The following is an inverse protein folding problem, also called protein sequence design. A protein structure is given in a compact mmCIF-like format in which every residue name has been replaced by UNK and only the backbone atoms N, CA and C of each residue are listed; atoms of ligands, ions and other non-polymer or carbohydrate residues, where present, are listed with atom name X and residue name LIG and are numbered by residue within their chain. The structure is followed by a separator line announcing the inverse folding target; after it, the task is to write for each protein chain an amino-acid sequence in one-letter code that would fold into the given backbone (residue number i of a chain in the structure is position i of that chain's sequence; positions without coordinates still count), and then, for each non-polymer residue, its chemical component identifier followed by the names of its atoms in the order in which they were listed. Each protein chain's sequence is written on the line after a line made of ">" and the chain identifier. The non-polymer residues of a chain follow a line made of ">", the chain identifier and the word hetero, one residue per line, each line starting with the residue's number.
data_IF_823641268983
#
_entry.id   IF_823641268983
#
_cell.length_a   1.000
_cell.length_b   1.000
_cell.length_c   1.000
_cell.angle_alpha   90.00
_cell.angle_beta   90.00
_cell.angle_gamma   90.00
#
_symmetry.space_group_name_H-M   'P 1'
#
loop_
_entity.id
_entity.type
_entity.pdbx_description
1 polymer ?
#
# COMPACT_ATOMS: atom_id res chain seq x y z
N UNK A 1 6.28 -21.14 -0.63
CA UNK A 1 5.68 -19.81 -0.32
C UNK A 1 6.10 -19.41 0.96
N UNK A 2 6.50 -18.74 0.62
CA UNK A 2 7.08 -17.40 1.64
C UNK A 2 6.44 -15.87 1.68
N UNK A 3 6.75 -15.63 2.90
CA UNK A 3 5.96 -14.67 3.69
C UNK A 3 7.06 -13.37 3.75
N UNK A 4 6.74 -12.45 3.07
CA UNK A 4 8.06 -11.03 3.26
C UNK A 4 7.25 -9.96 3.84
N UNK A 5 8.26 -9.26 4.93
CA UNK A 5 7.25 -7.92 5.05
C UNK A 5 8.50 -7.16 4.17
N UNK A 6 8.33 -6.26 3.55
CA UNK A 6 9.09 -5.08 2.86
C UNK A 6 8.92 -3.66 2.69
N UNK A 7 9.87 -3.36 3.77
CA UNK A 7 9.57 -1.67 3.73
C UNK A 7 9.48 -0.87 2.39
N UNK A 8 8.84 -0.58 2.07
CA UNK A 8 8.50 0.58 1.27
C UNK A 8 7.80 1.87 1.39
N UNK A 9 8.55 2.83 0.58
CA UNK A 9 8.30 4.47 0.68
C UNK A 9 6.98 4.78 0.29
N UNK A 10 6.99 4.63 -1.17
CA UNK A 10 6.45 4.32 -2.32
C UNK A 10 5.87 3.39 -3.35
N UNK A 11 4.59 3.25 -3.06
CA UNK A 11 3.78 2.27 -3.63
C UNK A 11 3.84 2.00 -5.26
N UNK A 12 4.09 3.19 -5.73
CA UNK A 12 3.93 3.04 -7.30
C UNK A 12 5.43 2.67 -7.61
N UNK A 13 6.32 3.18 -7.13
CA UNK A 13 7.86 2.66 -7.62
C UNK A 13 8.00 1.31 -7.09
N UNK A 14 7.43 0.57 -5.67
CA UNK A 14 7.65 -0.80 -6.23
C UNK A 14 6.78 -1.46 -7.48
N UNK A 15 5.64 -1.13 -7.67
CA UNK A 15 4.86 -1.45 -8.96
C UNK A 15 5.92 -1.50 -9.96
N UNK A 16 6.26 -0.11 -10.13
CA UNK A 16 6.64 -0.08 -11.76
C UNK A 16 7.82 -0.57 -11.91
N UNK A 17 8.89 -0.79 -10.85
CA UNK A 17 10.49 -1.92 -9.70
C UNK A 17 9.60 -3.17 -10.61
N UNK A 18 8.74 -3.80 -10.13
CA UNK A 18 7.80 -5.10 -10.58
C UNK A 18 7.46 -4.94 -12.26
N UNK A 19 7.31 -4.03 -12.74
CA UNK A 19 6.73 -4.16 -14.02
C UNK A 19 8.12 -4.21 -15.14
N UNK A 20 8.91 -2.95 -14.57
CA UNK A 20 10.52 -3.51 -15.79
C UNK A 20 10.82 -4.40 -15.08
N UNK A 21 10.71 -5.38 -14.53
CA UNK A 21 11.07 -6.85 -14.16
C UNK A 21 10.50 -7.83 -15.11
N UNK A 22 9.68 -7.21 -16.10
CA UNK A 22 8.27 -7.88 -16.08
C UNK A 22 7.61 -8.60 -16.10
N UNK A 23 6.77 -8.64 -14.66
CA UNK A 23 5.74 -8.57 -14.00
C UNK A 23 4.94 -8.09 -14.66
N UNK A 24 3.76 -9.13 -14.80
CA UNK A 24 1.83 -8.32 -14.84
C UNK A 24 1.38 -8.17 -13.61
N UNK A 25 0.91 -7.05 -13.21
CA UNK A 25 0.12 -6.26 -12.04
C UNK A 25 -1.46 -6.39 -12.15
N UNK A 26 -1.56 -7.01 -11.51
CA UNK A 26 -3.58 -7.31 -11.24
C UNK A 26 -3.79 -6.75 -10.01
N UNK A 27 -4.56 -5.89 -10.12
CA UNK A 27 -5.30 -5.03 -8.86
C UNK A 27 -6.52 -6.13 -8.68
N UNK A 28 -6.43 -6.61 -7.20
CA UNK A 28 -7.48 -7.04 -6.44
C UNK A 28 -8.09 -6.38 -5.37
N UNK A 29 -8.83 -6.67 -4.48
CA UNK A 29 -9.70 -5.80 -3.83
C UNK A 29 -8.77 -4.41 -3.47
N UNK A 30 -9.96 -3.27 -3.30
CA UNK A 30 -9.24 -2.23 -3.00
C UNK A 30 -10.76 -1.75 -2.25
N UNK A 31 -10.12 -1.12 -0.66
CA UNK A 31 -11.12 -0.40 0.05
C UNK A 31 -10.56 0.81 0.58
N UNK A 32 -11.39 2.13 1.09
CA UNK A 32 -11.00 2.92 1.62
C UNK A 32 -11.17 2.96 3.19
N UNK A 33 -10.81 2.56 4.30
CA UNK A 33 -10.83 3.24 5.76
C UNK A 33 -11.81 3.85 6.54
N UNK A 34 -12.00 4.21 7.20
CA UNK A 34 -12.85 4.82 8.18
C UNK A 34 -11.55 5.66 8.97
N UNK A 35 -10.26 5.60 9.04
CA UNK A 35 -9.17 6.07 9.37
C UNK A 35 -8.05 6.91 8.17
N UNK A 36 -8.88 7.02 7.64
CA UNK A 36 -8.72 7.77 6.09
C UNK A 36 -7.23 7.38 5.28
N UNK A 37 -6.98 5.79 5.56
CA UNK A 37 -6.14 5.05 4.70
C UNK A 37 -7.03 4.29 3.99
N UNK A 38 -5.82 3.35 2.88
CA UNK A 38 -6.79 2.64 2.43
C UNK A 38 -6.10 0.99 2.39
N UNK A 39 -6.66 0.12 1.91
CA UNK A 39 -6.56 -1.04 1.65
C UNK A 39 -5.76 -1.69 0.04
N UNK A 40 -4.88 -2.17 -0.52
CA UNK A 40 -4.98 -3.00 -1.44
C UNK A 40 -4.60 -4.49 -1.90
N UNK A 41 -4.49 -5.28 -2.16
CA UNK A 41 -3.96 -5.82 -2.76
C UNK A 41 -3.72 -6.13 -4.12
N UNK A 42 -2.73 -7.06 -4.86
CA UNK A 42 -1.65 -6.98 -5.89
C UNK A 42 -1.62 -8.03 -6.24
N UNK A 43 -1.99 -9.10 -7.19
CA UNK A 43 -1.58 -10.35 -7.82
C UNK A 43 -0.51 -10.51 -8.33
N UNK A 44 0.81 -10.56 -8.48
CA UNK A 44 1.69 -10.02 -9.53
C UNK A 44 1.71 -11.79 -10.04
N UNK A 45 1.78 -11.80 -11.84
CA UNK A 45 1.67 -12.72 -12.68
C UNK A 45 2.89 -12.71 -12.80
N UNK A 46 3.75 -13.50 -13.88
CA UNK A 46 4.54 -14.04 -15.23
C UNK A 46 4.19 -14.65 -15.99
N UNK A 47 3.93 -14.65 -17.14
CA UNK A 47 3.59 -15.52 -18.07
C UNK A 47 2.23 -15.52 -17.59
N UNK A 48 2.12 -16.94 -17.27
CA UNK A 48 0.95 -17.83 -16.73
C UNK A 48 0.74 -18.08 -15.40
N UNK A 49 1.79 -17.77 -14.33
CA UNK A 49 1.87 -18.15 -13.06
C UNK A 49 1.72 -17.36 -11.88
N UNK A 50 0.61 -17.31 -11.12
CA UNK A 50 1.14 -16.10 -9.68
C UNK A 50 2.42 -16.09 -9.47
N UNK A 51 2.97 -15.43 -9.04
CA UNK A 51 4.46 -15.36 -8.32
C UNK A 51 4.75 -14.43 -7.49
N UNK A 52 3.29 -14.16 -6.84
CA UNK A 52 3.06 -13.55 -5.05
C UNK A 52 1.42 -13.04 -5.51
N UNK A 53 1.14 -12.46 -4.02
CA UNK A 53 0.45 -11.50 -3.70
C UNK A 53 0.59 -10.21 -2.91
N UNK A 54 0.42 -9.14 -2.99
CA UNK A 54 0.98 -8.51 -2.47
C UNK A 54 -0.08 -7.47 -1.68
N UNK A 55 0.21 -7.11 -0.67
CA UNK A 55 -0.92 -6.71 0.16
C UNK A 55 -0.46 -5.53 1.02
N UNK A 56 -0.97 -4.45 0.45
CA UNK A 56 -0.34 -2.47 1.10
C UNK A 56 -1.40 -2.21 2.25
N UNK A 57 -1.30 -1.30 2.83
CA UNK A 57 -2.26 -0.70 3.63
C UNK A 57 -1.01 0.53 3.67
N UNK A 58 -1.93 1.99 2.88
CA UNK A 58 -1.20 3.14 3.55
C UNK A 58 -1.95 4.26 2.64
N UNK A 59 -1.31 5.46 3.10
CA UNK A 59 -1.82 6.74 2.99
C UNK A 59 -2.02 7.60 1.60
N UNK A 60 -2.66 8.97 0.42
CA UNK A 60 -2.68 9.15 -0.63
C UNK A 60 -2.78 10.01 -0.33
N UNK A 61 -3.19 11.68 -1.04
CA UNK A 61 -2.56 12.71 -0.94
C UNK A 61 -3.68 13.07 0.02
N UNK A 62 -4.74 12.79 -0.03
CA UNK A 62 -5.92 13.70 0.98
C UNK A 62 -5.49 13.35 1.74
N UNK A 63 -4.91 12.34 2.89
CA UNK A 63 -4.40 12.15 4.41
C UNK A 63 -3.71 13.88 4.61
N UNK A 64 -3.32 14.39 4.10
CA UNK A 64 -3.11 15.48 4.19
C UNK A 64 -4.18 16.64 4.62
N UNK A 65 -5.20 16.68 4.39
CA UNK A 65 -6.62 16.99 4.76
C UNK A 65 -7.25 16.83 5.78
N UNK A 66 -6.59 15.76 6.17
CA UNK A 66 -7.08 14.89 7.98
C UNK A 66 -5.99 15.74 8.98
N UNK A 67 -5.05 16.14 8.34
CA UNK A 67 -3.69 16.50 9.57
C UNK A 67 -3.67 17.91 9.66
N UNK A 68 -4.94 18.99 8.70
CA UNK A 68 -4.92 20.06 8.88
C UNK A 68 -5.96 20.52 9.90
N UNK A 69 -6.76 19.84 10.23
CA UNK A 69 -7.94 19.99 11.66
C UNK A 69 -9.09 21.13 11.61
N UNK A 70 -9.62 20.84 10.30
CA UNK A 70 -10.59 22.13 9.61
C UNK A 70 -12.15 20.93 10.50
N UNK A 71 -12.48 22.42 11.02
CA UNK A 71 -14.14 21.98 11.40
C UNK A 71 -14.69 22.30 11.04
N UNK A 72 -14.63 22.82 9.49
CA UNK A 72 -15.93 23.29 8.72
C UNK A 72 -15.91 21.79 7.22
N UNK A 73 -17.15 21.29 6.96
CA UNK A 73 -17.83 21.00 6.01
C UNK A 73 -17.10 21.36 4.64
N UNK A 74 -17.35 23.18 4.69
CA UNK A 74 -17.62 23.26 3.13
C UNK A 74 -16.01 23.43 2.98
N UNK A 75 -15.08 23.83 4.13
CA UNK A 75 -13.31 24.10 4.05
C UNK A 75 -13.02 22.64 3.72
N UNK A 76 -13.02 21.82 4.13
CA UNK A 76 -12.55 20.15 4.15
C UNK A 76 -12.79 20.15 2.76
N UNK A 77 -14.04 19.87 2.24
CA UNK A 77 -14.56 19.75 0.54
C UNK A 77 -13.63 20.50 -0.39
N UNK A 78 -13.51 22.03 -0.01
CA UNK A 78 -12.51 22.61 -0.57
C UNK A 78 -10.85 21.93 -0.71
N UNK A 79 -10.55 22.21 0.61
CA UNK A 79 -8.93 21.34 0.68
C UNK A 79 -9.04 20.20 -0.26
N UNK A 80 -10.19 18.23 0.25
CA UNK A 80 -10.23 17.81 -0.77
C UNK A 80 -10.22 18.04 -2.57
N UNK A 81 -10.63 19.21 -3.17
CA UNK A 81 -10.69 19.59 -4.45
C UNK A 81 -9.40 19.83 -4.76
N UNK A 82 -8.86 20.70 -3.86
CA UNK A 82 -7.67 21.21 -4.35
C UNK A 82 -6.50 20.43 -4.74
N UNK A 83 -6.16 19.30 -3.48
CA UNK A 83 -5.80 17.63 -3.69
C UNK A 83 -5.57 17.33 -5.00
N UNK A 84 -7.44 17.33 -5.06
CA UNK A 84 -7.85 16.75 -6.67
C UNK A 84 -6.87 17.31 -7.84
N UNK A 85 -6.98 18.55 -7.72
CA UNK A 85 -6.36 19.24 -9.45
C UNK A 85 -4.84 19.54 -8.87
N UNK A 86 -4.27 19.58 -7.79
CA UNK A 86 -3.13 19.20 -7.59
C UNK A 86 -2.17 18.89 -8.63
N UNK A 87 -2.72 17.63 -9.20
CA UNK A 87 -1.97 16.82 -10.17
C UNK A 87 -0.70 15.50 -9.39
N UNK A 88 -1.33 15.91 -7.75
CA UNK A 88 -0.22 15.28 -6.50
C UNK A 88 -0.72 13.91 -6.96
N UNK A 89 0.06 12.45 -6.87
CA UNK A 89 -0.18 11.34 -6.90
C UNK A 89 0.60 10.78 -6.00
N UNK A 90 0.68 9.71 -5.08
CA UNK A 90 1.11 9.17 -4.48
C UNK A 90 0.63 7.77 -3.30
N UNK A 91 1.20 6.99 -3.31
CA UNK A 91 0.47 6.31 -2.15
C UNK A 91 2.10 5.82 -0.87
N UNK A 92 1.73 5.95 -0.13
CA UNK A 92 2.64 5.62 0.79
C UNK A 92 2.62 4.48 2.02
N UNK A 93 2.96 3.15 1.85
CA UNK A 93 2.50 2.52 3.20
C UNK A 93 3.15 3.01 4.40
N UNK A 94 1.51 2.88 5.49
CA UNK A 94 1.57 3.00 6.27
C UNK A 94 2.08 1.70 7.19
N UNK A 95 1.98 0.72 6.58
CA UNK A 95 2.68 -0.75 7.37
C UNK A 95 4.17 -0.98 6.41
N UNK A 96 4.88 -2.11 6.33
CA UNK A 96 5.24 -2.73 5.62
C UNK A 96 4.96 -3.76 4.96
N UNK A 97 4.80 -3.71 3.64
CA UNK A 97 3.90 -4.16 2.48
C UNK A 97 4.15 -5.69 2.65
N UNK A 98 2.97 -6.24 2.85
CA UNK A 98 2.95 -8.00 3.12
C UNK A 98 3.30 -8.61 1.70
N UNK A 99 3.93 -9.29 1.44
CA UNK A 99 4.44 -10.02 -0.32
C UNK A 99 4.34 -11.42 0.33
N UNK A 100 3.13 -12.52 -0.49
CA UNK A 100 2.96 -13.79 -0.43
C UNK A 100 3.98 -14.21 -1.51
N UNK A 101 5.09 -14.89 -1.57
CA UNK A 101 5.72 -14.59 -2.40
C UNK A 101 5.72 -16.46 -2.58
N UNK A 102 5.68 -16.69 -4.11
CA UNK A 102 5.70 -18.35 -4.69
C UNK A 102 6.95 -18.67 -5.05
N UNK A 103 7.98 -17.56 -5.58
CA UNK A 103 8.94 -17.82 -6.50
C UNK A 103 10.21 -16.70 -5.95
N UNK A 104 11.51 -17.67 -6.01
CA UNK A 104 12.74 -17.54 -5.28
C UNK A 104 13.21 -16.61 -5.88
N UNK A 105 13.01 -16.06 -7.35
CA UNK A 105 13.66 -14.72 -7.65
C UNK A 105 12.93 -13.67 -7.60
N UNK A 106 11.71 -13.21 -7.29
CA UNK A 106 10.68 -12.39 -6.68
C UNK A 106 11.26 -12.05 -5.13
N UNK A 107 11.60 -13.26 -4.33
CA UNK A 107 12.25 -13.23 -3.00
C UNK A 107 13.22 -12.17 -3.10
N UNK A 108 14.13 -12.59 -3.92
CA UNK A 108 15.59 -11.98 -4.15
C UNK A 108 15.46 -10.56 -4.52
N UNK A 109 14.66 -9.98 -5.87
CA UNK A 109 14.19 -8.78 -5.74
C UNK A 109 13.55 -7.87 -4.74
N UNK A 110 12.81 -8.52 -4.03
CA UNK A 110 12.12 -7.90 -2.55
C UNK A 110 12.98 -7.41 -1.98
N UNK A 111 14.06 -8.19 -1.58
CA UNK A 111 15.11 -8.51 -0.25
C UNK A 111 16.16 -7.21 -0.24
N UNK A 112 16.30 -6.80 -1.32
CA UNK A 112 16.88 -5.83 -1.97
C UNK A 112 16.36 -4.69 -2.84
N UNK A 113 15.06 -4.89 -2.81
CA UNK A 113 14.49 -3.19 -2.66
C UNK A 113 14.67 -1.98 -1.44
N UNK A 114 14.56 -0.92 -1.88
CA UNK A 114 14.98 0.36 -1.59
C UNK A 114 14.72 1.39 -2.22
N UNK A 115 13.94 2.46 -1.21
CA UNK A 115 13.17 3.39 -1.97
C UNK A 115 13.10 4.73 -0.97
N UNK A 116 12.62 5.84 -1.32
CA UNK A 116 12.45 6.70 -0.63
C UNK A 116 11.23 7.20 -0.83
N UNK A 117 10.63 8.26 0.03
CA UNK A 117 9.38 8.70 0.19
C UNK A 117 9.12 9.82 -1.12
N UNK A 118 8.08 9.88 -1.63
CA UNK A 118 8.07 10.41 -2.73
C UNK A 118 7.67 11.93 -3.03
N UNK A 119 7.55 12.45 -1.57
CA UNK A 119 7.27 14.05 -1.41
C UNK A 119 7.87 13.88 -0.13
N UNK A 120 8.76 15.30 0.34
CA UNK A 120 9.58 15.59 1.39
C UNK A 120 9.07 15.44 2.82
N UNK A 121 7.54 15.30 2.91
CA UNK A 121 6.93 15.48 4.16
C UNK A 121 5.83 13.97 4.43
N UNK A 122 7.08 12.56 3.36
CA UNK A 122 6.07 11.43 3.91
C UNK A 122 6.38 10.84 5.15
N UNK A 123 7.45 10.86 5.39
CA UNK A 123 7.67 10.54 6.96
C UNK A 123 6.94 11.19 8.36
N UNK A 124 6.50 12.19 8.10
CA UNK A 124 5.60 12.72 9.09
C UNK A 124 4.68 12.32 9.02
N UNK A 125 3.68 12.46 7.28
CA UNK A 125 2.35 11.73 7.27
C UNK A 125 2.59 10.55 7.87
N UNK A 126 3.16 10.30 7.92
CA UNK A 126 3.49 8.26 8.15
C UNK A 126 3.18 8.41 9.37
N UNK A 127 4.13 9.00 10.15
CA UNK A 127 4.19 9.27 11.78
C UNK A 127 2.89 10.04 12.66
N UNK A 128 2.63 10.88 11.97
CA UNK A 128 1.49 11.42 11.98
C UNK A 128 0.19 10.25 12.24
N UNK A 129 -0.01 9.35 11.02
CA UNK A 129 -0.96 8.35 10.41
C UNK A 129 -1.08 7.51 11.92
N UNK A 130 -0.21 6.66 12.36
CA UNK A 130 0.70 5.80 13.13
C UNK A 130 0.34 6.52 14.78
N UNK A 131 0.44 7.77 14.98
CA UNK A 131 -0.26 8.30 16.23
C UNK A 131 -1.34 8.43 16.53
N UNK A 132 -2.28 8.67 15.26
CA UNK A 132 -3.66 8.98 15.01
C UNK A 132 -4.73 7.54 15.22
N UNK A 133 -3.85 6.15 14.39
CA UNK A 133 -4.51 4.94 14.18
C UNK A 133 -3.44 3.91 15.31
N UNK A 134 -3.64 3.47 16.57
CA UNK A 134 -2.47 2.84 17.21
C UNK A 134 -2.96 1.43 16.93
N UNK A 135 -4.03 1.33 16.37
CA UNK A 135 -4.95 -0.85 15.95
C UNK A 135 -4.27 -0.75 14.23
N UNK A 136 -3.16 0.43 13.62
CA UNK A 136 -3.19 0.39 12.22
C UNK A 136 -2.33 -0.92 11.45
N UNK A 137 -1.49 -1.54 12.43
CA UNK A 137 -1.04 -3.05 12.41
C UNK A 137 -1.66 -3.86 12.00
N UNK A 138 -2.83 -4.22 12.71
CA UNK A 138 -3.58 -5.30 12.59
C UNK A 138 -4.03 -5.33 11.22
N UNK A 139 -4.40 -3.86 10.81
CA UNK A 139 -5.46 -3.93 9.28
C UNK A 139 -5.07 -5.12 7.50
N UNK A 140 -3.66 -4.83 8.06
CA UNK A 140 -2.77 -5.86 6.95
C UNK A 140 -3.07 -7.00 7.41
N UNK A 141 -3.00 -7.69 8.93
CA UNK A 141 -2.86 -9.07 8.90
C UNK A 141 -4.02 -9.91 8.77
N UNK A 142 -5.13 -8.81 8.98
CA UNK A 142 -6.40 -9.76 8.85
C UNK A 142 -6.97 -10.08 7.32
N UNK A 143 -6.36 -9.06 6.60
CA UNK A 143 -6.12 -9.03 5.01
C UNK A 143 -5.43 -10.73 4.48
N UNK A 144 -4.23 -10.63 5.19
CA UNK A 144 -3.34 -12.07 4.58
C UNK A 144 -3.92 -13.28 5.18
N UNK A 145 -4.68 -13.13 6.09
CA UNK A 145 -5.70 -14.25 6.87
C UNK A 145 -6.57 -14.37 6.45
N UNK A 146 -7.15 -14.26 5.73
CA UNK A 146 -8.33 -14.27 4.65
C UNK A 146 -8.18 -14.79 3.53
N UNK A 147 -6.61 -14.13 2.83
CA UNK A 147 -5.64 -14.83 1.50
C UNK A 147 -5.66 -16.33 1.62
N UNK A 148 -5.07 -16.45 3.21
CA UNK A 148 -4.03 -17.98 3.46
C UNK A 148 -5.11 -18.88 3.50
N UNK A 149 -6.84 -18.65 4.34
CA UNK A 149 -7.82 -19.42 4.10
C UNK A 149 -8.20 -19.74 2.66
N UNK A 150 -8.27 -18.36 1.42
CA UNK A 150 -8.76 -18.95 0.22
C UNK A 150 -7.95 -19.76 -0.32
N UNK A 151 -6.33 -20.00 -0.19
CA UNK A 151 -5.40 -20.76 -0.36
C UNK A 151 -5.58 -22.15 -0.17
N UNK A 152 -5.79 -22.39 0.99
CA UNK A 152 -5.89 -24.05 1.33
C UNK A 152 -7.19 -24.25 1.22
N UNK A 153 -8.08 -23.75 1.15
CA UNK A 153 -9.76 -24.30 0.50
C UNK A 153 -9.23 -24.53 -1.01
N UNK A 154 -8.51 -24.13 -1.84
CA UNK A 154 -8.23 -24.45 -3.24
C UNK A 154 -7.25 -25.92 -3.30
N UNK A 155 -7.03 -26.49 -2.35
CA UNK A 155 -6.37 -27.59 -2.24
C UNK A 155 -6.83 -29.20 -2.32
#
# INVERSE_FOLDING_TARGET
>A
MKVLLVDVKNLENLVNTLKEKGYKLELGPHSVLLDHSEVLSISVMRSSSREAIIIAHYITPYYRVETLNIDSDEAYLKELVKVKYSGEKWSIPVNPVIVLAFSEDLVRILENYRDDYPVPDGEDLVKEYRRRNPGYAEVPRLLLARFLEKLDLAK
#
